data_IF_871503926041
#
_entry.id   IF_871503926041
#
_cell.length_a   1.000
_cell.length_b   1.000
_cell.length_c   1.000
_cell.angle_alpha   90.00
_cell.angle_beta   90.00
_cell.angle_gamma   90.00
#
_symmetry.space_group_name_H-M   'P 1'
#
loop_
_entity.id
_entity.type
_entity.pdbx_description
1 polymer ?
#
# COMPACT_ATOMS: atom_id res chain seq x y z
N UNK A 1 25.05 20.91 -9.40
CA UNK A 1 24.23 21.01 -8.41
C UNK A 1 24.17 20.34 -7.37
N UNK A 2 24.48 20.86 -6.11
CA UNK A 2 24.09 20.93 -4.56
C UNK A 2 23.05 20.17 -4.12
N UNK A 3 23.90 18.80 -3.49
CA UNK A 3 22.80 17.85 -3.03
C UNK A 3 22.25 18.78 -1.76
N UNK A 4 20.92 18.85 -1.52
CA UNK A 4 20.07 19.62 -0.22
C UNK A 4 20.09 18.42 0.15
N UNK A 5 20.07 18.34 1.89
CA UNK A 5 20.08 17.18 2.73
C UNK A 5 18.85 16.58 2.72
N UNK A 6 18.77 15.52 2.45
CA UNK A 6 17.71 14.32 2.67
C UNK A 6 16.87 15.22 3.64
N UNK A 7 16.09 15.35 3.29
CA UNK A 7 14.44 15.67 4.27
C UNK A 7 13.88 14.46 4.00
N UNK A 8 13.69 14.23 5.15
CA UNK A 8 12.61 13.38 5.65
C UNK A 8 11.35 13.80 5.24
N UNK A 9 10.33 13.85 4.43
CA UNK A 9 9.29 14.57 4.35
C UNK A 9 8.54 14.73 5.70
N UNK A 10 7.86 13.46 6.11
CA UNK A 10 7.11 13.18 7.42
C UNK A 10 8.34 12.20 8.32
N UNK A 11 9.23 13.02 8.88
CA UNK A 11 10.27 12.20 10.19
C UNK A 11 9.57 12.21 11.56
N UNK A 12 8.57 13.76 11.37
CA UNK A 12 7.19 13.86 12.32
C UNK A 12 5.79 14.54 11.65
N UNK A 13 4.73 12.98 12.43
CA UNK A 13 3.88 13.37 11.65
C UNK A 13 2.50 13.88 13.15
N UNK A 14 3.71 14.85 13.96
CA UNK A 14 2.40 15.63 14.84
C UNK A 14 1.64 16.38 14.13
N UNK A 15 0.31 16.70 13.82
CA UNK A 15 -0.92 17.70 13.64
C UNK A 15 -0.85 17.39 12.21
N UNK A 16 -0.05 16.38 11.84
CA UNK A 16 0.01 16.01 10.56
C UNK A 16 -1.21 15.10 9.64
N UNK A 17 -2.16 15.12 8.78
CA UNK A 17 -3.15 14.45 8.81
C UNK A 17 -2.83 13.69 7.35
N UNK A 18 -3.58 12.22 8.17
CA UNK A 18 -3.44 11.18 7.05
C UNK A 18 -4.97 10.56 7.07
N UNK A 19 -5.00 9.97 5.45
CA UNK A 19 -6.11 9.65 4.93
C UNK A 19 -6.09 8.15 4.94
N UNK A 20 -6.64 7.40 5.21
CA UNK A 20 -6.18 5.82 5.28
C UNK A 20 -7.85 5.58 4.20
N UNK A 21 -7.71 4.40 3.17
CA UNK A 21 -8.39 3.91 2.79
C UNK A 21 -8.38 2.39 3.30
N UNK A 22 -9.80 1.95 3.42
CA UNK A 22 -10.06 0.50 4.05
C UNK A 22 -9.49 0.46 5.68
N UNK A 23 -9.43 1.86 5.67
CA UNK A 23 -8.81 2.28 7.68
C UNK A 23 -9.95 1.55 8.97
N UNK A 24 -10.67 1.11 8.49
CA UNK A 24 -12.14 0.94 9.51
C UNK A 24 -11.46 -0.85 10.24
N UNK A 25 -10.48 -1.57 9.78
CA UNK A 25 -10.17 -2.92 10.27
C UNK A 25 -9.03 -3.29 10.05
N UNK A 26 -8.54 -4.41 10.79
CA UNK A 26 -7.05 -4.79 10.57
C UNK A 26 -6.13 -4.07 10.21
N UNK A 27 -5.05 -4.32 9.22
CA UNK A 27 -4.09 -3.48 8.89
C UNK A 27 -4.29 -1.96 8.60
N UNK A 28 -5.64 -1.41 8.12
CA UNK A 28 -5.77 0.04 7.92
C UNK A 28 -5.96 0.70 9.28
N UNK A 29 -6.80 -0.39 10.40
CA UNK A 29 -6.94 0.17 11.90
C UNK A 29 -5.84 0.36 12.66
N UNK A 30 -4.89 -0.72 12.31
CA UNK A 30 -3.66 -0.74 12.87
C UNK A 30 -2.56 0.56 13.20
N UNK A 31 -2.46 0.59 11.36
CA UNK A 31 -2.26 2.25 11.47
C UNK A 31 -2.30 3.56 11.26
N UNK A 32 -3.93 3.47 11.70
CA UNK A 32 -5.15 4.27 11.99
C UNK A 32 -4.55 4.54 13.39
N UNK A 33 -4.44 3.50 14.44
CA UNK A 33 -3.53 3.33 16.09
C UNK A 33 -2.59 4.10 16.17
N UNK A 34 -1.22 3.79 15.35
CA UNK A 34 -0.03 3.95 15.35
C UNK A 34 0.18 5.22 15.10
N UNK A 35 -0.77 6.01 14.14
CA UNK A 35 -0.44 7.52 13.74
C UNK A 35 -1.17 8.24 14.52
N UNK A 36 -2.54 7.97 15.12
CA UNK A 36 -3.20 8.78 16.48
C UNK A 36 -2.19 8.65 17.25
N UNK A 37 -1.52 7.79 17.67
CA UNK A 37 -0.80 7.94 18.99
C UNK A 37 0.34 8.84 18.89
N UNK A 38 0.85 8.55 17.67
CA UNK A 38 1.85 9.45 17.10
C UNK A 38 1.32 11.05 17.15
N UNK A 39 0.62 11.29 17.54
CA UNK A 39 0.14 12.67 17.13
C UNK A 39 -1.11 13.29 16.16
N UNK A 40 -0.87 12.31 14.83
CA UNK A 40 -1.42 12.59 13.93
C UNK A 40 -3.13 13.33 13.69
N UNK A 41 -3.50 13.97 12.97
CA UNK A 41 -4.92 13.72 12.55
C UNK A 41 -5.20 12.52 11.27
N UNK A 42 -6.10 11.75 11.57
CA UNK A 42 -6.46 10.69 10.52
C UNK A 42 -7.72 10.52 10.25
N UNK A 43 -8.10 10.71 9.11
CA UNK A 43 -9.46 10.17 8.05
C UNK A 43 -9.43 8.90 8.05
N UNK A 44 -10.46 8.06 8.61
CA UNK A 44 -10.40 6.72 8.54
C UNK A 44 -11.78 6.39 7.23
N UNK A 45 -11.37 5.65 5.81
CA UNK A 45 -11.93 5.83 4.82
C UNK A 45 -12.26 4.27 4.82
N UNK A 46 -13.47 3.95 4.66
CA UNK A 46 -14.14 2.52 4.60
C UNK A 46 -14.98 2.67 3.80
N UNK A 47 -15.68 1.17 3.10
CA UNK A 47 -16.98 0.85 2.79
C UNK A 47 -18.26 0.12 3.44
N UNK A 48 -17.74 0.30 4.79
CA UNK A 48 -18.48 -0.46 5.41
C UNK A 48 -18.65 0.75 6.74
N UNK A 49 -20.06 1.27 7.28
CA UNK A 49 -20.50 2.19 8.33
C UNK A 49 -20.20 1.21 9.43
N UNK A 50 -20.24 -0.22 9.88
CA UNK A 50 -20.92 -0.67 10.74
C UNK A 50 -19.58 -0.61 11.43
N UNK A 51 -17.76 -0.98 10.42
CA UNK A 51 -16.91 -1.21 10.71
C UNK A 51 -16.21 0.69 11.03
N UNK A 52 -16.84 1.21 10.64
CA UNK A 52 -16.68 3.32 10.46
C UNK A 52 -17.21 3.42 11.97
N UNK A 53 -18.22 3.06 12.56
CA UNK A 53 -18.63 2.93 14.04
C UNK A 53 -18.03 1.91 14.97
N UNK A 54 -17.68 0.99 14.83
CA UNK A 54 -16.74 0.31 15.66
C UNK A 54 -15.06 1.20 15.40
N UNK A 55 -14.65 1.38 14.62
CA UNK A 55 -13.40 2.08 14.69
C UNK A 55 -13.06 3.48 15.34
N UNK A 56 -14.50 4.14 15.12
CA UNK A 56 -14.60 5.60 15.63
C UNK A 56 -15.13 5.42 17.05
N UNK A 57 -15.62 4.27 17.79
CA UNK A 57 -16.04 3.64 19.20
C UNK A 57 -14.35 3.44 19.91
N UNK A 58 -13.48 3.09 19.11
CA UNK A 58 -12.38 2.16 19.25
C UNK A 58 -11.51 3.48 19.53
N UNK A 59 -11.49 4.28 18.75
CA UNK A 59 -10.70 6.09 19.07
C UNK A 59 -11.33 6.84 19.01
N UNK A 60 -12.82 6.78 20.04
CA UNK A 60 -13.41 7.72 20.80
C UNK A 60 -12.70 8.60 21.41
N UNK A 61 -11.40 8.67 21.99
CA UNK A 61 -11.22 9.55 23.04
C UNK A 61 -10.14 10.36 22.37
N UNK A 62 -10.12 10.33 21.00
CA UNK A 62 -9.24 11.46 20.29
C UNK A 62 -10.03 12.54 18.75
N UNK A 63 -10.35 13.56 19.54
CA UNK A 63 -10.52 14.96 18.51
C UNK A 63 -10.20 14.59 17.38
N UNK A 64 -8.49 13.71 16.92
CA UNK A 64 -8.25 14.31 15.70
C UNK A 64 -8.64 13.05 14.89
N UNK A 65 -9.42 11.79 15.00
CA UNK A 65 -10.14 11.17 14.27
C UNK A 65 -11.54 11.48 13.69
N UNK A 66 -11.51 11.54 12.51
CA UNK A 66 -12.45 10.84 11.38
C UNK A 66 -12.60 10.24 10.92
N UNK A 67 -14.23 9.74 10.26
CA UNK A 67 -14.47 8.47 9.53
C UNK A 67 -15.62 9.33 8.59
N UNK A 68 -15.13 8.39 6.95
CA UNK A 68 -15.76 8.46 6.07
C UNK A 68 -16.18 7.45 4.92
N UNK A 69 -17.39 7.14 4.83
CA UNK A 69 -18.13 5.77 3.74
C UNK A 69 -17.58 5.96 2.61
N UNK A 70 -16.82 5.45 1.79
CA UNK A 70 -15.83 5.22 0.70
C UNK A 70 -15.84 4.04 0.07
N UNK A 71 -16.69 3.78 -1.03
CA UNK A 71 -16.18 2.57 -2.39
C UNK A 71 -14.96 3.42 -2.52
N UNK A 72 -13.68 2.49 -2.83
CA UNK A 72 -12.43 3.19 -3.51
C UNK A 72 -13.12 2.90 -5.19
N UNK A 73 -13.78 2.23 -5.34
CA UNK A 73 -13.68 2.59 -7.12
C UNK A 73 -14.95 3.69 -7.05
N UNK A 74 -15.47 4.32 -6.55
CA UNK A 74 -16.12 5.67 -6.82
C UNK A 74 -15.07 6.91 -7.03
N UNK A 75 -14.87 7.58 -8.02
CA UNK A 75 -14.56 8.68 -8.46
C UNK A 75 -14.38 9.60 -7.14
N UNK A 76 -15.98 9.56 -8.14
CA UNK A 76 -16.38 10.80 -7.33
C UNK A 76 -16.80 10.76 -6.08
N UNK A 77 -17.37 10.33 -5.27
CA UNK A 77 -17.33 9.71 -3.84
C UNK A 77 -15.55 9.99 -3.16
N UNK A 78 -15.03 9.60 -3.74
CA UNK A 78 -13.26 9.76 -3.65
C UNK A 78 -12.85 11.32 -3.36
N UNK A 79 -13.64 12.17 -4.10
CA UNK A 79 -13.38 13.58 -4.42
C UNK A 79 -14.13 14.06 -3.07
N UNK A 80 -15.45 13.73 -2.54
CA UNK A 80 -16.22 14.49 -1.68
C UNK A 80 -15.65 13.62 -0.04
N UNK A 81 -14.81 12.57 0.26
CA UNK A 81 -13.80 11.98 1.16
C UNK A 81 -12.81 12.97 1.50
N UNK A 82 -12.08 13.23 0.65
CA UNK A 82 -11.27 14.47 0.23
C UNK A 82 -11.64 15.56 0.42
N UNK A 83 -12.58 15.93 0.26
CA UNK A 83 -13.16 17.67 0.78
C UNK A 83 -13.69 17.42 2.13
N UNK A 84 -13.85 16.60 2.77
CA UNK A 84 -14.36 16.51 3.88
C UNK A 84 -13.23 16.53 4.85
N UNK A 85 -12.23 15.78 4.44
CA UNK A 85 -10.84 15.47 5.21
C UNK A 85 -10.80 16.82 5.11
N UNK A 86 -10.64 17.84 4.51
CA UNK A 86 -9.85 18.73 4.43
C UNK A 86 -10.82 20.05 5.01
N UNK A 87 -12.16 20.00 5.07
CA UNK A 87 -13.02 20.75 5.50
C UNK A 87 -12.99 20.65 7.69
N UNK A 88 -12.29 19.38 7.96
CA UNK A 88 -12.02 18.75 9.45
C UNK A 88 -10.67 19.32 9.78
N UNK A 89 -9.69 19.19 8.55
CA UNK A 89 -8.66 18.98 9.41
C UNK A 89 -7.70 19.81 8.11
N UNK A 90 -8.06 20.70 7.51
CA UNK A 90 -7.53 21.66 6.61
C UNK A 90 -6.36 21.33 5.78
N UNK A 91 -5.66 20.33 5.64
CA UNK A 91 -4.66 19.59 4.54
C UNK A 91 -4.56 18.41 4.86
N UNK A 92 -4.77 17.30 3.99
CA UNK A 92 -3.93 15.80 3.66
C UNK A 92 -2.43 16.33 3.68
N UNK A 93 -1.91 15.61 4.34
CA UNK A 93 -0.37 15.52 4.31
C UNK A 93 0.05 13.55 3.87
N UNK A 94 -0.61 12.51 4.12
CA UNK A 94 -0.38 11.39 3.95
C UNK A 94 -1.52 10.57 3.40
N UNK A 95 -1.17 9.98 2.47
CA UNK A 95 -2.58 9.01 1.66
C UNK A 95 -1.76 7.63 2.04
N UNK A 96 -2.59 7.20 2.50
CA UNK A 96 -2.41 5.50 3.20
C UNK A 96 -3.55 4.98 1.74
N UNK A 97 -3.19 4.34 0.96
CA UNK A 97 -3.42 3.56 -0.23
C UNK A 97 -3.77 1.82 0.63
N UNK A 98 -4.19 1.83 2.03
CA UNK A 98 -4.33 0.16 2.29
C UNK A 98 -5.98 -0.24 1.86
N UNK A 99 -7.12 -0.22 1.40
CA UNK A 99 -8.05 -0.57 1.07
C UNK A 99 -7.78 -1.90 0.19
N UNK A 100 -8.44 -2.94 0.12
CA UNK A 100 -7.91 -4.16 -1.06
C UNK A 100 -8.62 -5.59 -0.35
N UNK A 101 -9.15 -6.32 -1.36
CA UNK A 101 -9.60 -7.54 -1.28
C UNK A 101 -8.74 -8.83 -1.50
N UNK A 102 -9.11 -10.13 -1.19
CA UNK A 102 -8.80 -11.00 -1.36
C UNK A 102 -9.10 -11.67 -2.52
N UNK A 103 -9.20 -11.65 -3.95
CA UNK A 103 -9.73 -12.50 -4.89
C UNK A 103 -8.26 -13.88 -5.12
N UNK A 104 -9.30 -14.72 -5.29
CA UNK A 104 -8.15 -15.60 -5.08
C UNK A 104 -8.35 -17.26 -5.51
N UNK A 105 -8.48 -17.74 -6.79
CA UNK A 105 -7.92 -19.58 -7.02
C UNK A 105 -7.60 -19.53 -8.30
N UNK A 106 -7.97 -21.00 -8.83
CA UNK A 106 -7.30 -21.00 -9.73
C UNK A 106 -7.12 -20.64 -11.23
N UNK A 107 -6.40 -20.65 -12.07
CA UNK A 107 -6.67 -19.70 -12.92
C UNK A 107 -7.18 -19.81 -13.99
N UNK A 108 -6.99 -21.27 -13.95
CA UNK A 108 -8.36 -22.00 -15.34
C UNK A 108 -9.68 -21.83 -14.96
N UNK A 109 -10.15 -21.11 -13.76
CA UNK A 109 -11.40 -21.08 -13.20
C UNK A 109 -12.01 -19.50 -13.49
N UNK A 110 -11.44 -18.88 -13.90
CA UNK A 110 -10.88 -17.14 -13.44
C UNK A 110 -11.70 -16.74 -14.47
N UNK A 111 -12.80 -15.58 -13.98
CA UNK A 111 -13.43 -15.08 -15.33
C UNK A 111 -13.39 -13.62 -15.39
N UNK A 112 -14.18 -13.06 -16.11
CA UNK A 112 -13.79 -11.51 -16.20
C UNK A 112 -13.96 -10.57 -15.28
N UNK A 113 -15.80 -10.86 -14.63
CA UNK A 113 -16.01 -10.35 -13.04
C UNK A 113 -15.11 -10.61 -11.98
N UNK A 114 -14.23 -11.64 -11.82
CA UNK A 114 -13.08 -11.92 -10.84
C UNK A 114 -11.84 -10.94 -11.35
N UNK A 115 -11.14 -10.62 -12.46
CA UNK A 115 -10.17 -9.67 -12.62
C UNK A 115 -10.76 -8.23 -12.94
N UNK A 116 -12.17 -8.14 -13.03
CA UNK A 116 -12.04 -6.44 -12.94
C UNK A 116 -12.83 -5.90 -11.21
N UNK A 117 -13.20 -6.94 -10.79
CA UNK A 117 -13.68 -6.94 -9.25
C UNK A 117 -11.97 -6.50 -9.18
N UNK A 118 -11.42 -7.18 -8.74
CA UNK A 118 -9.86 -7.33 -8.27
C UNK A 118 -9.01 -6.22 -8.72
N UNK A 119 -9.30 -6.03 -10.08
CA UNK A 119 -8.19 -5.46 -10.57
C UNK A 119 -9.09 -3.32 -9.93
N UNK A 120 -9.79 -3.13 -9.95
CA UNK A 120 -10.97 -2.06 -9.39
C UNK A 120 -10.49 -1.81 -8.11
N UNK A 121 -10.58 -2.51 -7.35
CA UNK A 121 -10.43 -2.43 -5.90
C UNK A 121 -9.15 -2.41 -5.69
N UNK A 122 -8.48 -3.17 -6.00
CA UNK A 122 -6.66 -3.49 -5.68
C UNK A 122 -5.84 -2.36 -6.23
N UNK A 123 -6.13 -2.29 -7.95
CA UNK A 123 -5.40 -1.50 -8.40
C UNK A 123 -6.02 0.28 -8.90
N UNK A 124 -7.10 -0.10 -9.13
CA UNK A 124 -7.85 1.27 -9.52
C UNK A 124 -8.50 2.05 -8.27
N UNK A 125 -8.44 1.17 -7.24
CA UNK A 125 -8.17 2.22 -5.92
C UNK A 125 -7.40 2.85 -5.77
N UNK A 126 -6.24 2.58 -5.69
CA UNK A 126 -5.21 3.36 -5.64
C UNK A 126 -4.75 4.27 -6.66
N UNK A 127 -5.02 3.81 -7.77
CA UNK A 127 -5.40 5.10 -9.03
C UNK A 127 -5.96 6.36 -8.53
N UNK A 128 -6.81 5.87 -7.99
CA UNK A 128 -7.85 7.28 -7.38
C UNK A 128 -7.81 7.92 -6.28
N UNK A 129 -7.01 7.25 -5.67
CA UNK A 129 -6.10 7.81 -4.09
C UNK A 129 -5.35 8.47 -5.08
N UNK A 130 -4.52 8.20 -5.83
CA UNK A 130 -3.73 9.45 -6.26
C UNK A 130 -4.18 10.25 -7.26
N UNK A 131 -4.65 9.95 -7.85
CA UNK A 131 -5.40 10.80 -8.45
C UNK A 131 -6.00 11.94 -8.13
N UNK A 132 -6.50 11.90 -6.45
CA UNK A 132 -7.25 12.69 -6.28
C UNK A 132 -6.66 13.67 -4.75
N UNK A 133 -5.91 13.15 -4.27
CA UNK A 133 -5.10 13.25 -3.18
C UNK A 133 -3.85 13.91 -3.45
N UNK A 134 -2.65 13.53 -4.26
CA UNK A 134 -1.74 13.75 -4.50
C UNK A 134 -1.29 15.12 -5.05
N UNK A 135 -2.53 15.67 -5.99
CA UNK A 135 -2.28 17.08 -5.78
C UNK A 135 -2.81 17.83 -4.97
N UNK A 136 -3.26 17.71 -3.95
CA UNK A 136 -3.56 18.18 -2.51
C UNK A 136 -2.62 18.41 -1.46
N UNK A 137 -1.92 17.24 -1.67
CA UNK A 137 -0.29 17.20 -1.21
C UNK A 137 0.52 18.43 -1.65
N UNK A 138 0.63 18.11 -2.91
CA UNK A 138 1.29 19.04 -3.58
C UNK A 138 1.16 20.62 -3.76
N UNK A 139 0.00 20.81 -3.10
CA UNK A 139 -0.80 22.21 -3.53
C UNK A 139 -0.34 23.15 -2.20
N UNK A 140 -0.55 22.32 -0.94
CA UNK A 140 -0.22 23.48 0.27
C UNK A 140 1.52 23.09 0.48
N UNK A 141 2.58 22.51 -0.65
CA UNK A 141 4.14 22.80 -0.15
C UNK A 141 4.73 22.45 0.96
N UNK A 142 3.99 21.53 2.07
CA UNK A 142 4.68 21.26 3.41
C UNK A 142 5.21 19.97 3.24
N UNK A 143 5.23 19.46 1.80
CA UNK A 143 5.84 18.12 1.87
C UNK A 143 4.94 16.89 2.33
N UNK A 144 4.85 15.46 1.68
CA UNK A 144 3.59 14.49 2.46
C UNK A 144 4.46 12.98 2.27
N UNK A 145 3.44 12.06 2.38
CA UNK A 145 4.09 10.97 2.23
C UNK A 145 2.92 10.35 1.32
N UNK A 146 3.06 9.07 0.65
CA UNK A 146 1.88 8.24 0.16
C UNK A 146 2.69 6.91 0.18
N UNK A 147 1.67 6.11 1.18
CA UNK A 147 1.94 4.86 1.30
C UNK A 147 1.00 3.93 0.74
N UNK A 148 1.45 2.91 -0.11
CA UNK A 148 0.16 1.93 -0.80
C UNK A 148 0.26 0.66 -0.46
N UNK A 149 -0.54 -0.36 0.14
CA UNK A 149 -0.47 -1.62 0.21
C UNK A 149 -0.79 -2.17 -0.75
N UNK A 150 1.04 -2.92 -1.22
CA UNK A 150 0.94 -3.79 -1.93
C UNK A 150 1.30 -5.68 -1.47
N UNK A 151 1.64 -6.12 -1.82
CA UNK A 151 1.61 -7.77 -0.48
C UNK A 151 3.03 -8.26 -1.11
N UNK A 152 3.32 -9.23 -0.09
CA UNK A 152 4.62 -10.23 -0.04
C UNK A 152 4.42 -10.99 -1.43
N UNK A 153 3.16 -10.97 -1.98
CA UNK A 153 2.98 -11.45 -3.25
C UNK A 153 3.09 -11.23 -4.53
N UNK A 154 3.35 -9.75 -4.23
CA UNK A 154 4.40 -9.00 -5.84
C UNK A 154 5.95 -9.66 -5.65
N UNK A 155 6.26 -10.31 -4.49
CA UNK A 155 7.75 -10.12 -5.05
C UNK A 155 7.88 -11.84 -4.55
N UNK A 156 6.96 -12.47 -4.33
CA UNK A 156 6.51 -14.26 -4.13
C UNK A 156 5.54 -14.62 -4.39
N UNK A 157 5.34 -14.75 -5.50
CA UNK A 157 3.93 -15.32 -6.38
C UNK A 157 3.43 -16.64 -5.84
N UNK A 158 3.13 -16.67 -5.23
CA UNK A 158 2.07 -18.14 -5.35
C UNK A 158 1.22 -18.69 -5.70
N UNK A 159 0.97 -20.08 -6.33
CA UNK A 159 -0.16 -20.75 -6.92
C UNK A 159 -1.52 -20.20 -6.57
N UNK A 160 -2.41 -19.83 -7.34
CA UNK A 160 -3.92 -19.95 -6.90
C UNK A 160 -4.47 -18.09 -6.45
N UNK A 161 -3.05 -17.50 -6.77
CA UNK A 161 -3.22 -16.05 -6.47
C UNK A 161 -3.29 -14.59 -7.89
N UNK A 162 -3.29 -15.38 -8.92
CA UNK A 162 -3.06 -14.87 -9.90
C UNK A 162 -3.65 -13.46 -9.86
N UNK A 163 -4.90 -13.03 -9.91
CA UNK A 163 -5.84 -11.89 -9.78
C UNK A 163 -4.91 -10.79 -8.94
N UNK A 164 -5.00 -11.11 -7.69
CA UNK A 164 -4.85 -10.15 -6.14
C UNK A 164 -2.80 -10.35 -6.61
N UNK A 165 -1.87 -11.21 -7.07
CA UNK A 165 -0.73 -11.18 -7.29
C UNK A 165 -0.48 -10.00 -8.04
N UNK A 166 -1.24 -9.44 -9.46
CA UNK A 166 -1.23 -9.02 -10.75
C UNK A 166 -1.24 -7.99 -9.90
N UNK A 167 -2.87 -7.74 -9.25
CA UNK A 167 -2.92 -6.37 -8.80
C UNK A 167 -1.81 -5.48 -7.73
N UNK A 168 -1.22 -6.26 -6.99
CA UNK A 168 -0.20 -5.99 -6.30
C UNK A 168 0.51 -5.50 -6.37
N UNK A 169 1.21 -6.68 -7.78
CA UNK A 169 2.25 -6.22 -8.53
C UNK A 169 2.70 -4.92 -9.28
N UNK A 170 1.56 -4.51 -9.90
CA UNK A 170 0.96 -3.25 -10.21
C UNK A 170 1.30 -2.30 -9.43
N UNK A 171 0.59 -2.49 -8.07
CA UNK A 171 1.32 -1.11 -7.58
C UNK A 171 2.52 -1.33 -6.73
N UNK A 172 3.41 -2.37 -6.74
CA UNK A 172 4.65 -2.33 -6.18
C UNK A 172 5.42 -1.16 -7.47
N UNK A 173 5.41 -1.56 -8.86
CA UNK A 173 5.98 -0.68 -10.13
C UNK A 173 5.53 0.60 -9.78
N UNK A 174 4.06 0.92 -9.92
CA UNK A 174 3.53 2.06 -9.59
C UNK A 174 4.49 2.79 -8.60
N UNK A 175 4.77 2.27 -7.23
CA UNK A 175 5.26 2.88 -6.46
C UNK A 175 6.58 3.11 -6.47
N UNK A 176 7.61 2.41 -6.82
CA UNK A 176 8.79 2.49 -7.18
C UNK A 176 9.19 3.23 -8.84
N UNK A 177 8.14 3.29 -9.55
CA UNK A 177 7.96 4.82 -10.57
C UNK A 177 8.40 6.07 -10.19
N UNK A 178 6.78 6.65 -9.66
CA UNK A 178 6.77 7.30 -8.83
C UNK A 178 7.39 8.27 -7.77
N UNK A 179 8.21 7.12 -7.06
CA UNK A 179 9.43 7.30 -5.49
C UNK A 179 10.26 8.75 -6.41
N UNK A 180 11.06 8.54 -7.39
CA UNK A 180 11.93 9.68 -7.89
C UNK A 180 10.98 10.86 -8.76
N UNK A 181 9.55 10.69 -9.23
CA UNK A 181 8.86 11.75 -9.46
C UNK A 181 8.35 12.93 -8.72
N UNK A 182 8.35 12.54 -7.37
CA UNK A 182 8.02 12.94 -6.57
C UNK A 182 9.23 14.01 -5.26
N UNK A 183 10.17 12.85 -5.25
CA UNK A 183 10.91 13.59 -4.58
C UNK A 183 11.43 14.95 -4.61
N UNK A 184 11.50 15.85 -5.73
CA UNK A 184 11.56 17.38 -5.90
C UNK A 184 10.38 17.64 -5.22
N UNK A 185 9.05 17.60 -5.32
CA UNK A 185 8.53 18.15 -4.18
C UNK A 185 8.13 17.78 -3.02
N UNK A 186 9.18 17.10 -2.26
CA UNK A 186 9.23 16.50 -0.65
C UNK A 186 7.79 15.59 -0.71
N UNK A 187 7.46 15.07 -1.51
CA UNK A 187 6.63 13.87 -1.33
C UNK A 187 7.30 12.47 -1.12
N UNK A 188 7.54 12.01 -0.19
CA UNK A 188 7.81 10.33 -0.10
C UNK A 188 6.95 9.28 -0.49
N UNK A 189 7.60 8.22 -0.89
CA UNK A 189 6.65 7.35 -1.86
C UNK A 189 7.51 5.68 -0.62
N UNK A 190 6.06 5.20 -0.43
CA UNK A 190 6.38 3.94 0.01
C UNK A 190 5.71 2.63 -0.14
N UNK A 191 6.14 1.81 -0.68
CA UNK A 191 5.57 0.41 -1.21
C UNK A 191 5.26 -0.12 0.27
N UNK A 192 4.28 -0.49 0.59
CA UNK A 192 3.70 -1.39 2.17
C UNK A 192 3.99 -2.50 1.89
N UNK A 193 4.47 -4.06 2.01
CA UNK A 193 4.33 -5.16 1.35
C UNK A 193 4.04 -6.01 2.63
N UNK A 194 3.06 -6.24 3.49
CA UNK A 194 2.91 -7.32 4.45
C UNK A 194 3.08 -8.50 3.96
N UNK A 195 3.34 -9.29 4.53
CA UNK A 195 3.18 -11.18 5.13
C UNK A 195 1.36 -11.16 5.46
N UNK A 196 1.67 -12.52 6.16
CA UNK A 196 0.31 -12.37 6.72
C UNK A 196 0.06 -11.91 7.57
N UNK A 197 -0.99 -11.56 7.81
CA UNK A 197 -1.21 -10.47 9.24
C UNK A 197 -2.91 -10.47 9.73
N UNK A 198 -3.12 -10.89 11.10
CA UNK A 198 -4.52 -11.06 11.21
C UNK A 198 -5.20 -10.14 11.37
N UNK A 199 -5.81 -9.97 9.87
CA UNK A 199 -7.64 -9.30 9.24
C UNK A 199 -8.20 -9.89 8.32
N UNK A 200 -9.08 -9.02 7.95
CA UNK A 200 -10.51 -9.88 7.47
C UNK A 200 -10.03 -10.20 5.93
N UNK A 201 -9.07 -10.27 5.31
CA UNK A 201 -8.60 -10.40 4.01
C UNK A 201 -9.41 -11.89 3.58
N UNK A 202 -9.69 -13.07 3.88
CA UNK A 202 -10.19 -14.02 3.74
C UNK A 202 -11.57 -13.59 3.64
N UNK A 203 -12.20 -12.28 4.34
CA UNK A 203 -13.79 -12.21 4.16
C UNK A 203 -14.15 -11.08 2.70
N UNK A 204 -13.41 -11.09 1.88
CA UNK A 204 -14.02 -10.52 0.88
C UNK A 204 -14.94 -10.79 -0.19
N UNK A 205 -15.31 -12.24 0.03
CA UNK A 205 -16.50 -12.44 -0.86
C UNK A 205 -18.03 -11.84 -0.16
N UNK A 206 -17.73 -11.28 0.83
CA UNK A 206 -18.80 -10.69 1.66
C UNK A 206 -19.13 -8.98 0.91
N UNK A 207 -18.13 -8.77 0.68
CA UNK A 207 -18.04 -7.44 -0.21
C UNK A 207 -18.19 -7.26 -1.45
N UNK A 208 -18.28 -8.94 -2.70
CA UNK A 208 -17.91 -8.67 -4.23
C UNK A 208 -19.50 -8.31 -4.38
N UNK A 209 -19.69 -7.19 -5.00
CA UNK A 209 -20.94 -6.50 -5.86
C UNK A 209 -21.92 -7.47 -6.51
N UNK A 210 -22.90 -7.58 -6.33
CA UNK A 210 -23.94 -8.14 -7.60
C UNK A 210 -23.56 -8.35 -8.59
N UNK A 211 -23.00 -7.18 -9.30
CA UNK A 211 -22.47 -6.85 -10.59
C UNK A 211 -21.56 -8.36 -11.13
N UNK A 212 -20.61 -8.11 -10.07
CA UNK A 212 -19.38 -8.96 -10.12
C UNK A 212 -19.39 -10.57 -9.54
N UNK A 213 -20.88 -10.91 -9.05
CA UNK A 213 -21.40 -12.70 -8.58
C UNK A 213 -21.46 -13.05 -10.07
N UNK A 214 -22.50 -13.11 -10.88
CA UNK A 214 -22.94 -13.67 -12.09
C UNK A 214 -22.20 -14.28 -12.76
N UNK A 215 -20.95 -13.56 -13.51
CA UNK A 215 -19.80 -14.67 -14.01
C UNK A 215 -18.83 -14.78 -13.10
N UNK A 216 -18.32 -15.53 -12.44
CA UNK A 216 -17.44 -15.23 -11.27
C UNK A 216 -17.25 -16.75 -11.19
N UNK A 217 -15.68 -17.11 -10.94
CA UNK A 217 -15.37 -18.39 -11.02
C UNK A 217 -14.44 -18.98 -9.59
N UNK A 218 -15.07 -17.89 -8.50
CA UNK A 218 -14.29 -18.03 -7.59
C UNK A 218 -15.09 -18.00 -6.47
N UNK A 219 -16.91 -18.00 -6.22
CA UNK A 219 -18.15 -17.95 -5.37
C UNK A 219 -17.74 -18.70 -3.93
N UNK A 220 -17.61 -20.21 -4.65
CA UNK A 220 -17.41 -21.53 -4.04
C UNK A 220 -16.05 -21.45 -2.87
N UNK A 221 -14.78 -20.65 -3.37
CA UNK A 221 -14.25 -20.53 -2.82
C UNK A 221 -13.87 -19.42 -2.15
N UNK A 222 -14.44 -18.26 -2.14
CA UNK A 222 -14.47 -17.30 -1.31
C UNK A 222 -15.39 -17.87 0.11
N UNK A 223 -16.58 -18.16 -0.22
CA UNK A 223 -17.03 -18.82 0.94
C UNK A 223 -15.97 -20.34 1.59
N UNK A 224 -15.32 -20.83 0.95
CA UNK A 224 -14.39 -21.87 1.37
C UNK A 224 -13.54 -20.90 2.75
N UNK A 225 -12.64 -20.02 1.80
CA UNK A 225 -11.70 -19.36 1.98
C UNK A 225 -12.06 -18.64 4.00
N UNK A 226 -13.27 -17.45 3.31
CA UNK A 226 -14.52 -16.86 4.87
C UNK A 226 -14.17 -17.89 6.25
N UNK A 227 -14.41 -19.52 5.73
CA UNK A 227 -14.27 -20.96 7.09
C UNK A 227 -13.07 -20.67 8.09
N UNK A 228 -11.88 -20.52 7.46
CA UNK A 228 -10.40 -20.31 7.67
C UNK A 228 -10.48 -19.76 8.82
N UNK A 229 -9.56 -20.44 10.56
CA UNK A 229 -9.59 -19.58 11.15
C UNK A 229 -8.19 -19.04 11.00
N UNK A 230 -8.13 -17.53 11.51
CA UNK A 230 -6.75 -16.45 11.15
C UNK A 230 -5.78 -17.13 12.47
N UNK A 231 -4.70 -17.58 11.93
CA UNK A 231 -3.44 -17.84 12.64
C UNK A 231 -3.59 -16.97 14.18
N UNK A 232 -3.00 -17.13 14.96
CA UNK A 232 -2.57 -16.76 16.40
C UNK A 232 -1.09 -16.04 16.34
N UNK A 233 -0.66 -16.79 15.18
CA UNK A 233 0.87 -16.71 14.68
C UNK A 233 1.36 -15.62 13.72
N UNK A 234 0.38 -15.21 13.00
CA UNK A 234 0.11 -14.33 12.17
C UNK A 234 0.61 -13.07 12.91
N UNK A 235 0.88 -12.03 12.12
CA UNK A 235 1.38 -10.57 12.82
C UNK A 235 0.04 -9.63 13.25
N UNK A 236 -0.15 -9.17 14.41
CA UNK A 236 -1.14 -7.99 14.90
C UNK A 236 -1.22 -6.78 13.36
N UNK A 237 -2.26 -6.57 13.54
CA UNK A 237 -2.76 -4.96 13.10
C UNK A 237 -1.92 -3.92 13.62
N UNK A 238 -1.35 -4.15 15.21
CA UNK A 238 -1.10 -2.75 16.25
C UNK A 238 0.65 -3.13 15.65
N UNK A 239 1.01 -4.48 15.38
CA UNK A 239 2.45 -4.09 15.20
C UNK A 239 2.56 -3.76 13.68
N UNK A 240 2.04 -4.06 13.07
CA UNK A 240 1.84 -3.73 11.42
C UNK A 240 2.07 -1.78 11.43
N UNK A 241 0.64 -1.62 12.01
CA UNK A 241 1.20 -0.10 12.43
C UNK A 241 2.01 0.48 12.30
N UNK A 242 2.96 0.29 13.69
CA UNK A 242 4.34 0.80 14.60
C UNK A 242 5.27 0.14 13.21
N UNK A 243 5.29 -0.98 12.43
CA UNK A 243 6.47 -0.87 11.14
C UNK A 243 5.93 0.37 10.10
N UNK A 244 4.61 -0.01 9.90
CA UNK A 244 4.44 1.20 8.89
C UNK A 244 4.65 2.98 9.30
N UNK A 245 4.32 2.91 10.37
CA UNK A 245 4.86 4.16 11.41
C UNK A 245 6.32 4.46 11.07
N UNK A 246 7.21 3.49 11.54
CA UNK A 246 8.74 3.64 11.34
C UNK A 246 9.13 3.18 9.99
N UNK A 247 8.11 3.22 9.11
CA UNK A 247 8.65 2.91 7.67
C UNK A 247 8.37 4.67 6.95
N UNK A 248 7.40 5.22 7.80
CA UNK A 248 6.99 6.54 7.00
C UNK A 248 8.26 7.49 7.76
N UNK A 249 8.35 7.42 8.83
CA UNK A 249 9.13 8.17 9.36
C UNK A 249 10.92 7.96 8.98
N UNK A 250 11.52 6.90 8.54
CA UNK A 250 12.32 6.52 7.79
C UNK A 250 12.68 7.18 6.40
N UNK A 251 11.39 7.38 5.55
CA UNK A 251 11.05 7.36 4.23
C UNK A 251 11.72 6.23 3.35
N UNK A 252 11.17 5.24 3.80
CA UNK A 252 11.70 3.79 3.43
C UNK A 252 10.74 3.76 1.80
N UNK A 253 11.22 3.36 0.92
CA UNK A 253 10.63 2.77 -0.11
C UNK A 253 9.75 1.56 0.09
N UNK A 254 10.57 0.67 0.85
CA UNK A 254 9.99 -0.57 0.64
C UNK A 254 9.48 -1.09 2.76
N UNK A 255 8.72 -1.01 3.04
CA UNK A 255 8.12 -1.44 3.94
C UNK A 255 7.62 -2.76 4.38
N UNK A 256 8.73 -3.65 4.65
CA UNK A 256 8.74 -5.12 4.60
C UNK A 256 8.31 -5.21 6.07
N UNK A 257 7.34 -6.51 6.69
CA UNK A 257 6.79 -7.21 7.78
C UNK A 257 7.46 -8.20 8.06
N UNK A 258 7.66 -9.03 7.41
CA UNK A 258 8.40 -10.67 7.66
C UNK A 258 9.78 -10.77 7.05
N UNK A 259 11.02 -11.03 8.13
CA UNK A 259 12.21 -11.32 7.50
C UNK A 259 12.45 -12.73 7.43
N UNK A 260 11.50 -13.67 7.60
CA UNK A 260 11.34 -14.98 7.00
C UNK A 260 11.10 -15.06 5.56
N UNK A 261 10.56 -14.20 4.87
CA UNK A 261 10.53 -14.21 3.20
C UNK A 261 11.75 -13.63 2.47
N UNK A 262 13.20 -13.58 3.13
CA UNK A 262 14.03 -12.97 2.36
C UNK A 262 15.17 -13.93 1.84
N UNK A 263 14.75 -14.96 2.28
CA UNK A 263 15.19 -16.48 1.61
C UNK A 263 14.65 -16.76 0.10
N UNK A 264 13.36 -16.76 -0.28
CA UNK A 264 12.44 -17.02 -1.02
C UNK A 264 12.89 -15.92 -2.16
N UNK A 265 12.64 -14.34 -1.44
CA UNK A 265 13.13 -13.49 -2.57
C UNK A 265 14.47 -13.47 -3.24
N UNK A 266 15.68 -13.94 -2.72
CA UNK A 266 16.74 -14.43 -2.92
C UNK A 266 16.45 -15.00 -4.30
N UNK A 267 16.29 -16.13 -4.09
CA UNK A 267 15.79 -16.82 -4.96
C UNK A 267 15.24 -16.86 -6.46
N UNK A 268 14.08 -16.34 -6.07
CA UNK A 268 13.75 -15.16 -7.14
C UNK A 268 14.32 -14.48 -8.21
N UNK A 269 15.32 -13.28 -7.35
CA UNK A 269 15.67 -12.57 -7.64
C UNK A 269 17.18 -13.21 -8.92
N UNK A 270 17.70 -13.97 -8.10
CA UNK A 270 19.06 -15.31 -8.38
C UNK A 270 18.50 -15.66 -10.20
N UNK A 271 17.05 -16.38 -9.72
CA UNK A 271 16.46 -17.35 -10.98
C UNK A 271 16.67 -15.97 -12.18
N UNK A 272 15.88 -15.20 -12.20
CA UNK A 272 15.96 -14.04 -12.69
C UNK A 272 17.26 -13.24 -13.52
N UNK A 273 18.34 -13.47 -12.49
CA UNK A 273 19.49 -13.04 -12.69
C UNK A 273 20.13 -13.83 -14.07
N UNK A 274 20.43 -14.98 -13.40
CA UNK A 274 20.32 -16.30 -14.24
C UNK A 274 19.57 -16.70 -15.40
N UNK A 275 18.97 -16.35 -15.67
CA UNK A 275 18.37 -16.31 -17.21
C UNK A 275 18.45 -15.10 -18.12
N UNK A 276 19.29 -13.91 -17.55
CA UNK A 276 20.32 -13.33 -18.36
C UNK A 276 21.01 -14.18 -19.45
N UNK A 277 20.95 -13.58 -20.96
CA UNK A 277 21.88 -13.93 -22.08
C UNK A 277 23.37 -14.27 -21.25
N UNK A 278 24.09 -15.88 -21.49
CA UNK A 278 25.37 -15.37 -21.28
C UNK A 278 25.75 -14.88 -22.78
N UNK A 279 26.13 -13.62 -23.26
CA UNK A 279 26.91 -12.80 -23.72
C UNK A 279 27.98 -11.71 -23.18
N UNK A 280 28.98 -11.37 -23.69
CA UNK A 280 29.60 -9.97 -23.70
C UNK A 280 28.83 -8.91 -23.47
N UNK A 281 28.65 -7.91 -22.69
CA UNK A 281 28.18 -6.54 -22.81
C UNK A 281 28.78 -6.13 -23.78
N UNK A 282 27.24 -5.96 -24.76
CA UNK A 282 27.96 -4.70 -25.77
C UNK A 282 27.84 -3.09 -25.41
N UNK A 283 28.86 -2.64 -25.77
CA UNK A 283 29.50 -1.53 -25.17
C UNK A 283 28.75 -0.22 -25.66
N UNK A 284 28.17 0.10 -26.90
CA UNK A 284 27.68 0.90 -27.88
C UNK A 284 26.74 0.82 -27.42
N UNK A 285 25.70 -0.45 -26.94
CA UNK A 285 24.16 -0.93 -26.93
C UNK A 285 24.10 -0.18 -25.19
N UNK A 286 24.94 -0.76 -24.19
CA UNK A 286 24.82 0.02 -23.05
C UNK A 286 24.92 1.34 -22.81
N UNK A 287 25.42 2.04 -23.63
CA UNK A 287 26.01 3.75 -23.71
C UNK A 287 24.28 4.39 -24.08
N UNK A 288 23.95 3.52 -25.14
CA UNK A 288 22.98 4.02 -26.05
C UNK A 288 21.38 3.97 -25.23
N UNK A 289 21.28 2.75 -24.26
CA UNK A 289 19.97 2.25 -23.21
C UNK A 289 20.38 2.87 -21.74
N UNK A 290 21.78 3.69 -21.54
CA UNK A 290 22.00 3.59 -19.90
C UNK A 290 21.25 4.66 -19.17
N UNK A 291 20.23 4.91 -19.80
CA UNK A 291 19.35 5.78 -18.82
C UNK A 291 18.29 4.75 -18.30
N UNK A 292 18.05 3.25 -19.03
CA UNK A 292 17.57 2.27 -18.64
C UNK A 292 17.86 1.56 -17.68
N UNK A 293 19.40 1.56 -17.61
CA UNK A 293 19.87 0.26 -17.10
C UNK A 293 19.89 0.24 -15.31
N UNK A 294 19.35 1.24 -15.00
CA UNK A 294 19.09 1.81 -13.60
C UNK A 294 18.38 2.65 -13.09
N UNK A 295 17.91 2.30 -11.80
CA UNK A 295 17.08 3.22 -11.03
C UNK A 295 17.70 4.07 -9.81
N UNK A 296 17.58 5.21 -9.44
CA UNK A 296 18.64 6.03 -8.62
C UNK A 296 18.01 5.98 -7.17
N UNK A 297 16.65 5.44 -7.27
CA UNK A 297 15.55 5.42 -6.04
C UNK A 297 16.12 4.23 -5.46
N UNK A 298 17.05 2.80 -6.08
CA UNK A 298 16.98 1.63 -5.38
C UNK A 298 18.17 1.84 -4.81
N UNK A 299 19.44 2.42 -5.12
CA UNK A 299 20.67 2.91 -4.62
C UNK A 299 20.69 3.97 -3.57
N UNK A 300 19.75 4.83 -3.43
CA UNK A 300 19.06 5.30 -2.44
C UNK A 300 18.82 5.06 -1.33
N UNK A 301 17.84 4.03 -1.08
CA UNK A 301 17.11 2.96 -0.47
C UNK A 301 18.24 2.20 0.36
N UNK A 302 18.96 1.92 -0.80
CA UNK A 302 20.14 0.67 0.28
C UNK A 302 21.91 1.74 0.89
N UNK A 303 22.01 2.73 0.26
CA UNK A 303 22.49 3.79 1.23
C UNK A 303 21.87 4.28 2.66
N UNK A 304 19.97 4.55 2.67
CA UNK A 304 19.69 4.49 4.03
C UNK A 304 19.55 3.31 4.49
N UNK A 305 19.26 2.30 4.10
CA UNK A 305 19.55 1.02 5.61
C UNK A 305 21.16 1.26 6.00
N UNK A 306 21.97 0.94 5.43
CA UNK A 306 23.59 1.13 5.50
C UNK A 306 23.67 1.98 6.74
N UNK A 307 23.40 3.45 6.62
CA UNK A 307 23.58 4.17 7.46
C UNK A 307 22.85 4.23 8.78
N UNK A 308 21.54 3.72 9.07
CA UNK A 308 20.66 3.00 9.60
C UNK A 308 20.95 2.01 10.87
N UNK A 309 21.80 0.98 9.92
CA UNK A 309 22.72 -0.11 10.96
C UNK A 309 23.90 0.39 11.47
N UNK A 310 24.82 1.89 10.71
CA UNK A 310 25.99 2.40 11.02
C UNK A 310 25.72 3.19 12.58
N UNK A 311 24.47 3.03 12.91
CA UNK A 311 23.60 4.38 13.88
C UNK A 311 22.99 3.40 14.74
N UNK A 312 23.00 2.08 14.86
CA UNK A 312 22.30 1.05 15.58
C UNK A 312 23.11 0.52 16.83
#
# INVERSE_FOLDING_TARGET
MAEEPNKTPMADVRGKTAFITGGANGIGLGIARALVKAGANVVIADIRDSSLAEARAALAADSQVETVQLDVTDRAGFARAADAAEARFGKIHLLIGNAGIGVMGPILDTKYDDWDWAMGVNFGGVINGLVTILPRIKAHGEGGQVVTTSSQSALIPVPMTATYTAAKAAVLGLMETIRGELAPDNIGVSAFLPGPVQSNIAMSGELRPEAFKQDSGYIDREAQLEKRPVSPLWMTPEEVGERVLAGIRANDLYILTHPEFAPGMRTRFDAILASMPDEPINQPRAEAIGFLLGNPVFDAQLARRTKQEELA
#
